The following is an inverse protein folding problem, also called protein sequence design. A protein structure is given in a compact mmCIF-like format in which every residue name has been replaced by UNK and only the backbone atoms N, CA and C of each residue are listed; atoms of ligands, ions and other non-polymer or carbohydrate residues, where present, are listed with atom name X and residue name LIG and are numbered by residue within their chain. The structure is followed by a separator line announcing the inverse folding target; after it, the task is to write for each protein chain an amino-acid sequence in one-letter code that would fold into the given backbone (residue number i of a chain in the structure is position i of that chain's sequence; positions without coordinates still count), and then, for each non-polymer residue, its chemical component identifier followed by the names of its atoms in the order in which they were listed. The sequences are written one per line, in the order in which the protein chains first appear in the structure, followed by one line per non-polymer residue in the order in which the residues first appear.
data_IF_455314055617
#
_entry.id   IF_455314055617
#
_cell.length_a   1.000
_cell.length_b   1.000
_cell.length_c   1.000
_cell.angle_alpha   90.00
_cell.angle_beta   90.00
_cell.angle_gamma   90.00
#
_symmetry.space_group_name_H-M   'P 1'
#
loop_
_entity.id
_entity.type
_entity.pdbx_description
1 polymer ?
#
# COMPACT_ATOMS: atom_id res chain seq x y z
N UNK A 1 4.46 -3.32 -9.54
CA UNK A 1 3.90 -4.29 -8.99
C UNK A 1 4.23 -4.02 -7.44
N UNK A 2 3.11 -3.98 -6.44
CA UNK A 2 3.42 -4.19 -5.20
C UNK A 2 4.17 -5.26 -4.25
N UNK A 3 5.17 -6.30 -4.62
CA UNK A 3 5.64 -7.01 -4.44
C UNK A 3 6.13 -7.01 -2.52
N UNK A 4 6.18 -5.87 -2.63
CA UNK A 4 6.56 -5.81 -0.81
C UNK A 4 5.69 -6.28 0.17
N UNK A 5 4.44 -6.05 -0.69
CA UNK A 5 3.20 -6.32 0.30
C UNK A 5 3.15 -7.72 0.65
N UNK A 6 3.73 -8.72 -0.26
CA UNK A 6 3.49 -10.18 -0.04
C UNK A 6 5.09 -10.76 1.46
N UNK A 7 6.04 -9.71 1.59
CA UNK A 7 6.56 -10.09 2.78
C UNK A 7 5.72 -9.62 4.11
N UNK A 8 6.30 -10.27 4.97
CA UNK A 8 6.07 -10.16 6.43
C UNK A 8 6.79 -8.90 6.80
N UNK A 9 6.12 -8.53 7.94
CA UNK A 9 7.36 -7.19 8.97
C UNK A 9 8.62 -7.53 9.33
N UNK A 10 8.66 -9.15 9.41
CA UNK A 10 10.12 -10.26 10.21
C UNK A 10 11.14 -9.71 8.29
N UNK A 11 10.30 -10.08 7.32
CA UNK A 11 10.97 -9.99 6.19
C UNK A 11 11.78 -8.90 5.79
N UNK A 12 10.63 -7.79 5.89
CA UNK A 12 11.05 -6.31 5.62
C UNK A 12 12.16 -5.80 6.94
N UNK A 13 12.05 -6.26 7.86
CA UNK A 13 12.74 -5.55 8.90
C UNK A 13 14.14 -6.65 8.83
N UNK A 14 14.37 -7.46 8.27
CA UNK A 14 15.76 -8.73 8.10
C UNK A 14 16.19 -7.93 6.91
N UNK A 15 15.12 -7.39 5.32
CA UNK A 15 16.09 -6.61 4.09
C UNK A 15 16.47 -5.43 4.85
N UNK A 16 15.55 -4.74 5.49
CA UNK A 16 16.24 -3.61 5.83
C UNK A 16 17.84 -3.11 6.77
N UNK A 17 18.15 -4.55 7.43
CA UNK A 17 19.17 -4.63 7.96
C UNK A 17 20.12 -4.77 7.14
N UNK A 18 19.89 -5.95 6.21
CA UNK A 18 20.51 -6.36 5.13
C UNK A 18 21.38 -5.29 4.48
N UNK A 19 20.06 -4.29 3.81
CA UNK A 19 20.91 -3.04 3.45
C UNK A 19 21.17 -1.62 4.30
N UNK A 20 21.06 -1.68 5.14
CA UNK A 20 21.93 -0.61 6.04
C UNK A 20 23.31 -1.73 5.88
N UNK A 21 23.60 -2.47 6.67
CA UNK A 21 24.84 -3.24 6.36
C UNK A 21 25.27 -3.49 5.12
N UNK A 22 25.16 -3.20 4.13
CA UNK A 22 25.70 -3.57 2.43
C UNK A 22 26.11 -1.73 2.52
N UNK A 23 25.73 -1.10 2.81
CA UNK A 23 26.91 0.38 2.66
C UNK A 23 27.65 0.44 3.87
N UNK A 24 28.46 0.66 3.55
CA UNK A 24 29.94 0.93 4.56
C UNK A 24 29.75 2.09 5.33
N UNK A 25 29.56 3.12 4.39
CA UNK A 25 29.29 4.62 4.47
C UNK A 25 28.67 5.40 4.59
N UNK A 26 28.40 6.42 4.76
CA UNK A 26 27.40 7.27 4.26
C UNK A 26 26.93 7.94 2.73
N UNK A 27 28.61 7.97 2.84
CA UNK A 27 28.85 8.29 1.49
C UNK A 27 28.49 7.53 0.49
N UNK A 28 28.63 5.76 0.23
CA UNK A 28 28.26 4.65 0.01
C UNK A 28 27.31 4.92 -0.32
N UNK A 29 26.07 5.19 0.51
CA UNK A 29 24.69 5.74 0.85
C UNK A 29 24.00 7.05 -0.52
N UNK A 30 25.06 7.58 0.04
CA UNK A 30 24.80 8.83 -0.53
C UNK A 30 24.98 8.37 -2.24
N UNK A 31 25.59 8.08 -3.03
CA UNK A 31 25.90 7.41 -4.18
C UNK A 31 24.82 6.52 -4.26
N UNK A 32 24.18 5.63 -3.70
CA UNK A 32 23.52 5.35 -3.95
C UNK A 32 22.08 5.95 -4.13
N UNK A 33 21.64 7.06 -3.35
CA UNK A 33 20.70 7.70 -3.42
C UNK A 33 20.25 8.74 -4.57
N UNK A 34 21.60 8.40 -5.31
CA UNK A 34 21.21 9.48 -6.55
C UNK A 34 20.77 8.52 -7.45
N UNK A 35 21.41 7.45 -7.54
CA UNK A 35 20.82 6.31 -8.76
C UNK A 35 19.18 5.62 -8.44
N UNK A 36 18.76 5.68 -7.08
CA UNK A 36 17.77 5.83 -6.53
C UNK A 36 16.71 6.47 -6.81
N UNK A 37 17.30 7.80 -6.67
CA UNK A 37 16.51 8.92 -7.12
C UNK A 37 16.21 9.08 -8.94
N UNK A 38 16.93 8.97 -9.56
CA UNK A 38 16.89 8.92 -10.97
C UNK A 38 16.05 7.94 -11.22
N UNK A 39 16.08 6.19 -10.44
CA UNK A 39 15.14 5.38 -10.94
C UNK A 39 13.40 5.83 -10.49
N UNK A 40 13.36 6.42 -9.47
CA UNK A 40 12.17 7.02 -8.71
C UNK A 40 11.69 8.59 -9.92
N UNK A 41 12.19 8.80 -11.04
CA UNK A 41 11.80 10.14 -11.74
C UNK A 41 12.22 11.29 -11.58
N UNK A 42 13.28 11.17 -10.81
CA UNK A 42 13.77 12.93 -10.90
C UNK A 42 14.75 12.70 -11.89
N UNK A 43 15.25 14.45 -11.89
CA UNK A 43 15.90 14.38 -13.26
C UNK A 43 17.34 15.39 -12.11
N UNK A 44 18.01 15.59 -12.76
CA UNK A 44 19.60 16.65 -12.60
C UNK A 44 20.02 16.14 -11.54
N UNK A 45 19.69 14.98 -10.78
CA UNK A 45 20.26 14.58 -9.10
C UNK A 45 21.99 14.47 -9.07
N UNK A 46 22.33 15.74 -7.99
CA UNK A 46 23.89 15.90 -8.23
C UNK A 46 23.97 15.81 -6.20
N UNK A 47 25.14 14.90 -6.07
CA UNK A 47 25.68 14.63 -4.28
C UNK A 47 26.47 16.18 -4.26
N UNK A 48 25.97 16.84 -3.87
CA UNK A 48 27.30 17.82 -2.90
C UNK A 48 28.32 17.58 -1.94
N UNK A 49 28.84 18.58 -2.42
CA UNK A 49 30.42 18.45 -1.36
C UNK A 49 30.14 19.17 -0.18
N UNK A 50 31.00 18.52 0.59
CA UNK A 50 30.41 19.21 2.44
C UNK A 50 30.62 20.39 2.52
N UNK A 51 31.42 20.76 2.17
CA UNK A 51 31.69 22.44 2.59
C UNK A 51 31.14 23.45 2.28
N UNK A 52 29.74 23.88 3.58
CA UNK A 52 29.53 24.26 3.67
C UNK A 52 27.61 24.79 3.35
N UNK A 53 27.00 23.79 2.99
CA UNK A 53 26.15 23.49 2.52
C UNK A 53 24.70 23.21 3.58
N UNK A 54 24.88 23.65 4.77
CA UNK A 54 24.39 22.66 5.69
C UNK A 54 23.49 21.91 6.31
N UNK A 55 24.27 20.50 5.19
CA UNK A 55 24.06 19.64 5.81
C UNK A 55 22.67 18.67 4.49
N UNK A 56 23.01 19.40 3.39
CA UNK A 56 22.18 18.52 1.93
C UNK A 56 23.52 17.95 1.39
N UNK A 57 23.04 16.68 1.14
CA UNK A 57 23.51 15.98 0.94
C UNK A 57 23.51 15.76 -0.98
N UNK A 58 22.17 15.78 -1.45
CA UNK A 58 21.65 15.87 -2.69
C UNK A 58 20.87 16.67 -3.31
N UNK A 59 21.04 17.78 -4.39
CA UNK A 59 19.64 18.10 -5.42
C UNK A 59 19.26 17.83 -6.29
N UNK A 60 18.33 17.60 -6.42
CA UNK A 60 17.46 16.98 -7.32
C UNK A 60 16.08 18.21 -7.78
N UNK A 61 15.70 17.96 -9.55
CA UNK A 61 14.30 18.22 -9.81
C UNK A 61 13.43 17.68 -9.90
N UNK A 62 12.05 17.55 -10.42
CA UNK A 62 11.65 16.88 -11.02
C UNK A 62 10.15 17.76 -11.67
N UNK A 63 10.92 17.60 -12.84
CA UNK A 63 9.91 18.13 -14.27
C UNK A 63 8.20 18.12 -13.94
N UNK A 64 7.74 19.34 -14.18
CA UNK A 64 6.43 19.40 -14.12
C UNK A 64 6.04 18.46 -15.34
N UNK A 65 4.40 18.94 -16.25
CA UNK A 65 3.53 18.14 -17.06
C UNK A 65 4.05 18.49 -18.38
N UNK A 66 4.83 17.39 -18.81
CA UNK A 66 5.36 17.05 -20.46
C UNK A 66 6.48 17.90 -20.65
N UNK A 67 7.39 18.73 -20.07
CA UNK A 67 8.60 18.94 -20.30
C UNK A 67 8.36 20.29 -21.31
N UNK A 68 7.13 20.92 -21.11
CA UNK A 68 6.61 22.42 -21.89
C UNK A 68 7.24 23.54 -21.36
N UNK A 69 7.62 23.70 -20.07
CA UNK A 69 7.51 24.80 -19.75
C UNK A 69 8.41 24.20 -18.15
N UNK A 70 9.48 25.11 -17.62
CA UNK A 70 10.11 24.92 -16.58
C UNK A 70 9.35 25.57 -15.27
N UNK A 71 8.17 26.32 -15.38
CA UNK A 71 7.49 26.85 -14.31
C UNK A 71 6.78 25.89 -12.96
N UNK A 72 6.74 24.42 -13.56
CA UNK A 72 6.41 23.79 -12.84
C UNK A 72 7.53 22.93 -12.80
N UNK A 73 8.63 23.06 -12.38
CA UNK A 73 9.60 22.55 -12.11
C UNK A 73 10.05 22.22 -10.37
N UNK A 74 10.06 21.27 -9.54
CA UNK A 74 10.10 21.65 -7.98
C UNK A 74 11.42 20.61 -7.70
N UNK A 75 12.44 21.43 -7.39
CA UNK A 75 13.74 21.38 -6.74
C UNK A 75 13.27 20.63 -5.20
N UNK A 76 14.06 19.73 -5.11
CA UNK A 76 14.39 18.71 -3.72
C UNK A 76 15.74 19.37 -3.71
N UNK A 77 15.86 19.56 -1.98
CA UNK A 77 17.10 19.62 -0.94
C UNK A 77 16.72 18.37 -0.37
N UNK A 78 18.11 17.24 -0.21
CA UNK A 78 17.99 15.79 -0.23
C UNK A 78 19.12 15.93 0.92
N UNK A 79 18.42 15.39 2.48
CA UNK A 79 19.75 15.23 3.71
C UNK A 79 19.80 13.50 3.41
N UNK A 80 20.47 13.06 3.74
CA UNK A 80 21.17 11.22 3.30
C UNK A 80 21.80 10.87 4.64
N UNK A 81 20.69 10.12 5.56
CA UNK A 81 21.44 9.75 6.86
C UNK A 81 21.11 7.96 6.80
N UNK A 82 22.54 7.29 7.20
CA UNK A 82 22.88 6.17 7.16
C UNK A 82 22.91 5.68 8.86
N UNK A 83 21.66 5.88 9.47
CA UNK A 83 21.99 5.56 10.82
C UNK A 83 21.09 3.79 11.23
N UNK A 84 22.05 3.61 12.19
CA UNK A 84 21.53 2.10 12.70
C UNK A 84 19.65 2.00 12.61
N UNK A 85 19.14 0.80 12.66
CA UNK A 85 17.69 0.73 12.54
C UNK A 85 17.12 1.25 13.69
N UNK A 86 17.70 1.23 14.50
CA UNK A 86 16.98 1.58 16.47
C UNK A 86 17.36 3.00 16.34
N UNK A 87 18.23 3.58 15.60
CA UNK A 87 18.86 5.22 15.68
C UNK A 87 17.24 6.02 16.07
N UNK A 88 16.11 6.80 16.26
CA UNK A 88 15.34 7.44 16.14
C UNK A 88 16.34 8.92 15.60
N UNK A 89 15.06 9.66 14.47
CA UNK A 89 15.90 10.69 13.65
C UNK A 89 14.81 11.59 14.52
N UNK A 90 15.44 12.63 15.38
CA UNK A 90 14.56 13.70 16.69
C UNK A 90 14.14 14.45 15.21
N UNK A 91 13.16 15.86 16.06
CA UNK A 91 12.22 16.61 15.20
C UNK A 91 13.66 17.82 14.83
N UNK A 92 14.40 17.97 15.45
CA UNK A 92 15.52 19.05 15.31
C UNK A 92 16.25 18.81 14.02
N UNK A 93 16.43 17.47 13.90
CA UNK A 93 17.06 17.07 12.25
C UNK A 93 16.43 17.80 10.94
N UNK A 94 15.21 17.50 11.08
CA UNK A 94 13.90 17.82 10.35
C UNK A 94 13.96 19.57 10.04
N UNK A 95 13.85 20.06 11.58
CA UNK A 95 13.85 21.70 11.49
C UNK A 95 15.03 22.41 11.02
N UNK A 96 16.63 21.51 11.57
CA UNK A 96 17.93 21.97 10.71
C UNK A 96 17.82 21.85 9.01
N UNK A 97 17.26 21.06 8.73
CA UNK A 97 16.91 21.05 7.21
C UNK A 97 16.36 21.87 6.48
N UNK A 98 14.78 22.26 6.92
CA UNK A 98 13.94 23.35 6.96
C UNK A 98 14.74 24.37 6.67
N UNK A 99 15.67 24.69 7.80
CA UNK A 99 16.43 25.91 7.42
C UNK A 99 17.44 26.31 6.75
N UNK A 100 18.08 25.22 6.02
CA UNK A 100 18.56 25.19 4.84
C UNK A 100 17.89 25.25 3.27
N UNK A 101 16.65 25.13 3.16
CA UNK A 101 15.76 24.74 2.05
C UNK A 101 15.69 26.60 1.65
N UNK A 102 16.40 27.27 0.33
CA UNK A 102 15.65 28.38 -0.08
C UNK A 102 14.06 28.44 -0.20
N UNK A 103 13.35 29.29 -0.09
CA UNK A 103 11.55 29.74 -0.11
C UNK A 103 11.58 28.93 -1.60
N UNK A 104 10.28 28.36 -1.44
CA UNK A 104 9.47 27.60 -2.94
C UNK A 104 10.16 26.33 -3.27
N UNK A 105 11.30 26.26 -2.63
CA UNK A 105 11.77 24.53 -3.38
C UNK A 105 11.06 23.63 -1.82
N UNK A 106 11.61 22.49 -1.94
CA UNK A 106 10.80 21.31 -1.16
C UNK A 106 12.27 20.42 -0.42
N UNK A 107 12.06 19.83 0.69
CA UNK A 107 12.74 19.18 1.51
C UNK A 107 12.70 17.81 0.94
N UNK A 108 14.08 17.12 1.20
CA UNK A 108 13.37 15.43 1.64
C UNK A 108 14.60 14.63 2.36
N UNK A 109 14.23 13.97 3.49
CA UNK A 109 15.24 13.34 4.23
C UNK A 109 14.59 12.07 4.22
N UNK A 110 16.13 11.08 3.76
CA UNK A 110 15.97 9.89 3.63
C UNK A 110 17.20 9.36 4.55
N UNK A 111 16.62 8.22 5.31
CA UNK A 111 17.38 7.61 6.24
C UNK A 111 16.85 5.76 6.26
N UNK A 112 18.01 5.22 6.51
CA UNK A 112 18.24 3.60 6.94
C UNK A 112 16.91 3.48 8.41
N UNK A 113 17.23 4.45 9.21
CA UNK A 113 16.29 4.11 10.44
C UNK A 113 14.70 4.62 10.40
N UNK A 114 14.06 5.64 11.57
CA UNK A 114 13.25 6.03 11.09
C UNK A 114 12.98 7.46 11.94
N UNK A 115 11.53 8.02 11.70
CA UNK A 115 11.46 9.39 12.26
C UNK A 115 10.45 8.90 13.69
N UNK A 116 10.89 10.54 14.57
CA UNK A 116 9.65 10.14 16.04
C UNK A 116 8.69 11.18 15.06
N UNK A 117 7.39 10.94 15.56
CA UNK A 117 6.25 11.29 15.98
C UNK A 117 6.24 13.10 15.44
N UNK A 118 6.94 13.27 16.31
CA UNK A 118 7.47 14.81 16.26
C UNK A 118 7.99 15.19 15.01
N UNK A 119 8.88 14.30 14.72
CA UNK A 119 9.66 14.81 13.25
C UNK A 119 8.84 14.81 11.81
N UNK A 120 7.98 13.69 12.11
CA UNK A 120 6.79 13.51 10.91
C UNK A 120 6.10 15.02 10.78
N UNK A 121 5.55 15.22 12.15
CA UNK A 121 4.08 16.40 12.00
C UNK A 121 5.03 17.93 11.93
N UNK A 122 6.63 18.28 12.17
CA UNK A 122 7.56 19.37 11.85
C UNK A 122 7.92 19.09 10.43
N UNK A 123 7.76 18.14 9.57
CA UNK A 123 7.69 17.87 8.38
C UNK A 123 6.68 18.46 7.39
N UNK A 124 5.31 18.82 8.02
CA UNK A 124 4.39 19.12 6.91
C UNK A 124 3.71 20.38 7.76
N UNK A 125 4.26 20.56 8.84
CA UNK A 125 3.58 22.03 9.82
C UNK A 125 3.59 22.92 9.17
N UNK A 126 5.02 23.65 8.31
CA UNK A 126 4.67 24.83 6.98
C UNK A 126 4.53 24.41 5.83
N UNK A 127 3.32 24.52 5.04
CA UNK A 127 3.77 24.36 3.55
C UNK A 127 4.55 25.18 2.94
N UNK A 128 5.00 25.80 3.64
CA UNK A 128 5.94 26.71 2.41
C UNK A 128 7.32 26.57 2.27
N UNK A 129 7.39 25.03 3.07
CA UNK A 129 8.44 24.44 3.15
C UNK A 129 8.76 23.31 3.83
N UNK A 130 7.97 22.16 3.08
CA UNK A 130 7.51 20.76 3.56
C UNK A 130 8.96 19.81 2.90
N UNK A 131 8.99 18.73 3.77
CA UNK A 131 10.05 17.79 3.79
C UNK A 131 9.08 16.43 3.62
N UNK A 132 9.53 15.88 2.72
CA UNK A 132 9.13 14.32 2.21
C UNK A 132 10.16 13.15 3.09
N UNK A 133 9.66 12.78 4.05
CA UNK A 133 10.31 11.72 4.46
C UNK A 133 10.43 10.31 4.13
N UNK A 134 11.52 9.39 3.60
CA UNK A 134 11.68 8.27 3.52
C UNK A 134 12.94 7.34 4.73
N UNK A 135 11.71 6.89 5.56
CA UNK A 135 12.32 5.98 6.54
C UNK A 135 13.12 4.86 5.56
N UNK A 136 13.47 3.92 6.51
CA UNK A 136 14.06 3.00 6.11
C UNK A 136 13.32 1.51 5.94
N UNK A 137 12.25 1.62 6.49
CA UNK A 137 11.19 0.61 6.08
C UNK A 137 10.50 1.04 4.99
N UNK A 138 10.48 2.18 4.58
CA UNK A 138 9.53 2.72 3.25
C UNK A 138 10.87 2.48 2.17
N UNK A 139 12.17 3.13 2.17
CA UNK A 139 13.20 2.55 1.47
C UNK A 139 13.42 1.34 1.19
N UNK A 140 12.99 0.33 1.71
CA UNK A 140 13.75 -0.90 1.33
C UNK A 140 12.25 -1.56 0.75
N UNK A 141 11.20 -0.95 1.19
CA UNK A 141 9.89 -1.81 0.16
C UNK A 141 10.00 -1.00 -0.83
N UNK A 142 9.98 0.59 -1.35
CA UNK A 142 10.14 1.21 -2.31
C UNK A 142 11.49 0.54 -3.31
N UNK A 143 12.70 -0.26 -2.63
CA UNK A 143 13.44 -0.44 -3.46
C UNK A 143 12.90 -2.37 -4.08
N UNK A 144 12.41 -2.92 -3.16
CA UNK A 144 11.38 -3.97 -3.48
C UNK A 144 10.62 -3.96 -5.24
N UNK A 145 9.49 -2.62 -4.62
CA UNK A 145 8.77 -2.57 -5.70
C UNK A 145 9.32 -1.98 -7.22
N UNK A 146 10.51 -1.23 -6.98
CA UNK A 146 11.07 -1.04 -8.36
C UNK A 146 12.03 -1.74 -8.43
N UNK A 147 12.52 -2.79 -8.18
CA UNK A 147 13.29 -4.11 -8.24
C UNK A 147 15.03 -3.77 -8.49
N UNK A 148 15.17 -2.94 -7.44
CA UNK A 148 16.37 -1.88 -6.94
C UNK A 148 17.13 -3.23 -6.15
N UNK A 149 18.27 -3.18 -6.45
CA UNK A 149 18.95 -4.93 -5.60
C UNK A 149 18.21 -6.18 -5.61
N UNK A 150 17.35 -6.30 -6.65
CA UNK A 150 16.31 -7.45 -6.10
C UNK A 150 16.49 -8.29 -7.32
N UNK A 151 16.40 -9.74 -7.33
CA UNK A 151 16.51 -10.71 -8.22
C UNK A 151 15.18 -11.30 -8.03
N UNK A 152 14.24 -11.20 -8.93
CA UNK A 152 13.52 -12.28 -9.09
C UNK A 152 13.84 -13.51 -9.58
N UNK A 153 13.15 -14.85 -9.20
CA UNK A 153 13.34 -16.08 -9.86
C UNK A 153 11.77 -16.55 -9.72
N UNK A 154 11.20 -16.85 -11.06
CA UNK A 154 9.90 -17.66 -10.84
C UNK A 154 9.87 -18.58 -10.43
N UNK A 155 9.30 -19.09 -9.29
CA UNK A 155 8.76 -20.27 -8.84
C UNK A 155 7.10 -20.80 -9.18
N UNK A 156 7.85 -22.14 -9.51
CA UNK A 156 6.12 -22.84 -9.84
C UNK A 156 5.94 -22.83 -8.06
N UNK A 157 4.47 -22.88 -8.18
CA UNK A 157 3.48 -23.39 -7.29
C UNK A 157 2.52 -24.44 -7.13
N UNK A 158 2.84 -25.06 -7.21
CA UNK A 158 1.58 -26.32 -6.99
C UNK A 158 0.15 -26.09 -6.47
N UNK A 159 0.51 -25.34 -5.36
CA UNK A 159 -1.00 -25.05 -5.16
C UNK A 159 -2.07 -24.30 -5.87
N UNK A 160 -0.98 -22.78 -6.29
CA UNK A 160 -2.05 -21.75 -7.19
C UNK A 160 -1.80 -22.83 -8.35
N UNK A 161 -1.56 -23.56 -9.16
CA UNK A 161 -1.64 -24.35 -9.67
C UNK A 161 -3.07 -24.86 -10.03
N UNK A 162 -3.15 -25.77 -8.80
CA UNK A 162 -4.27 -26.30 -8.46
C UNK A 162 -5.46 -25.35 -8.23
N UNK A 163 -5.38 -24.33 -7.51
CA UNK A 163 -6.49 -23.16 -7.93
C UNK A 163 -6.71 -23.15 -8.91
N UNK A 164 -5.60 -22.91 -10.24
CA UNK A 164 -5.89 -22.55 -11.24
C UNK A 164 -7.31 -23.12 -12.21
N UNK A 165 -6.56 -24.73 -11.99
CA UNK A 165 -7.39 -25.76 -12.32
C UNK A 165 -8.78 -26.19 -11.82
N UNK A 166 -8.97 -25.83 -10.35
CA UNK A 166 -10.03 -25.74 -9.88
C UNK A 166 -11.18 -24.88 -10.38
N UNK A 167 -10.30 -23.69 -11.23
CA UNK A 167 -11.40 -22.57 -11.65
C UNK A 167 -12.38 -22.88 -13.21
N UNK A 168 -11.43 -23.96 -13.49
CA UNK A 168 -12.74 -24.38 -15.18
C UNK A 168 -13.58 -25.01 -14.99
N UNK A 169 -14.41 -25.82 -13.09
CA UNK A 169 -15.13 -26.46 -13.62
C UNK A 169 -16.41 -25.73 -12.61
N UNK A 170 -16.58 -24.45 -12.24
CA UNK A 170 -17.50 -23.83 -11.77
C UNK A 170 -18.28 -22.95 -13.06
N UNK A 171 -17.99 -22.99 -14.01
CA UNK A 171 -18.85 -22.16 -15.53
C UNK A 171 -20.28 -22.16 -15.55
N UNK A 172 -21.00 -22.60 -14.67
CA UNK A 172 -22.34 -23.13 -14.80
C UNK A 172 -23.58 -21.66 -14.40
N UNK A 173 -24.11 -20.90 -15.49
CA UNK A 173 -25.60 -20.64 -15.48
C UNK A 173 -25.41 -19.58 -14.43
N UNK A 174 -25.29 -17.88 -14.77
CA UNK A 174 -25.81 -16.95 -14.56
C UNK A 174 -27.60 -16.66 -15.05
N UNK A 175 -28.19 -16.73 -14.12
CA UNK A 175 -29.85 -16.34 -14.40
C UNK A 175 -30.30 -15.18 -13.21
N UNK A 176 -29.92 -13.80 -13.11
CA UNK A 176 -30.37 -12.97 -12.41
C UNK A 176 -29.75 -11.60 -13.24
N UNK A 177 -30.89 -10.73 -14.07
CA UNK A 177 -31.09 -9.88 -14.91
C UNK A 177 -30.70 -8.33 -14.24
N UNK A 178 -30.62 -8.35 -13.34
CA UNK A 178 -30.72 -7.24 -12.23
C UNK A 178 -29.56 -7.29 -10.96
N UNK A 179 -28.34 -7.29 -11.21
CA UNK A 179 -27.36 -7.58 -10.16
C UNK A 179 -26.66 -6.02 -9.96
N UNK A 180 -26.22 -5.44 -8.39
CA UNK A 180 -25.50 -4.68 -8.54
C UNK A 180 -23.93 -4.96 -8.32
N UNK A 181 -23.13 -4.28 -8.41
CA UNK A 181 -21.50 -4.39 -8.58
C UNK A 181 -20.96 -3.67 -7.55
N UNK A 182 -20.18 -4.47 -6.91
CA UNK A 182 -19.30 -3.78 -5.67
C UNK A 182 -17.87 -4.54 -5.39
N UNK A 183 -17.19 -3.89 -5.24
CA UNK A 183 -15.96 -4.47 -4.53
C UNK A 183 -15.93 -4.75 -3.35
N UNK A 184 -15.73 -5.88 -2.57
CA UNK A 184 -15.25 -6.12 -1.19
C UNK A 184 -13.65 -5.70 -1.41
N UNK A 185 -13.43 -5.02 -0.57
CA UNK A 185 -12.03 -3.85 -0.57
C UNK A 185 -11.08 -4.68 0.42
N UNK A 186 -9.64 -4.45 0.68
CA UNK A 186 -9.20 -5.04 1.87
C UNK A 186 -9.41 -4.77 2.83
N UNK A 187 -10.05 -3.21 2.95
CA UNK A 187 -10.40 -2.28 4.26
C UNK A 187 -11.56 -3.57 5.51
N UNK A 188 -12.69 -4.01 4.11
CA UNK A 188 -13.47 -4.91 4.30
C UNK A 188 -12.95 -6.28 5.22
N UNK A 189 -12.01 -6.70 4.16
CA UNK A 189 -11.12 -8.22 4.71
C UNK A 189 -10.86 -7.58 6.27
N UNK A 190 -9.69 -6.78 6.23
CA UNK A 190 -9.01 -6.27 7.71
C UNK A 190 -9.95 -6.13 8.52
N UNK A 191 -11.51 -5.40 8.20
CA UNK A 191 -11.99 -5.07 9.36
C UNK A 191 -13.12 -6.50 9.71
N UNK A 192 -13.18 -7.62 9.25
CA UNK A 192 -14.10 -8.81 8.97
C UNK A 192 -15.39 -8.54 8.77
N UNK A 193 -16.09 -7.24 8.34
CA UNK A 193 -17.19 -7.06 7.56
C UNK A 193 -17.15 -6.89 5.88
N UNK A 194 -18.45 -7.17 5.23
CA UNK A 194 -18.79 -6.93 4.26
C UNK A 194 -19.61 -5.75 3.84
N UNK A 195 -19.30 -4.87 3.40
CA UNK A 195 -19.85 -3.50 2.74
C UNK A 195 -21.46 -3.54 2.49
N UNK A 196 -22.03 -3.50 2.58
CA UNK A 196 -23.69 -4.09 2.12
C UNK A 196 -24.44 -2.83 0.76
N UNK A 197 -24.45 -2.88 -0.39
CA UNK A 197 -25.01 -2.13 -0.86
C UNK A 197 -26.62 -1.49 -0.44
N UNK A 198 -26.31 -0.24 -0.50
CA UNK A 198 -28.26 0.37 0.03
C UNK A 198 -29.20 -0.27 -0.08
N UNK A 199 -29.07 -0.19 -1.41
CA UNK A 199 -30.87 -0.90 -2.14
C UNK A 199 -30.74 -2.59 -1.79
N UNK A 200 -29.57 -3.52 -1.12
CA UNK A 200 -29.92 -4.41 -0.95
C UNK A 200 -30.40 -4.00 1.00
N UNK A 201 -29.75 -3.23 1.67
CA UNK A 201 -29.58 -3.19 3.50
C UNK A 201 -31.12 -2.71 3.46
N UNK A 202 -31.89 -1.76 2.76
CA UNK A 202 -33.00 -0.95 2.54
C UNK A 202 -34.07 -2.55 2.69
N UNK A 203 -33.86 -3.41 2.20
CA UNK A 203 -34.46 -4.51 1.83
C UNK A 203 -34.54 -5.32 2.94
N UNK A 204 -33.27 -5.64 3.95
CA UNK A 204 -33.47 -6.20 5.24
C UNK A 204 -34.31 -5.27 6.74
N UNK A 205 -34.87 -4.49 6.20
CA UNK A 205 -35.30 -3.99 7.79
C UNK A 205 -35.82 -3.96 8.74
N UNK A 206 -35.21 -3.93 9.67
CA UNK A 206 -36.00 -4.68 11.00
C UNK A 206 -35.20 -6.02 11.35
N UNK A 207 -34.21 -6.59 10.67
CA UNK A 207 -33.55 -7.76 10.92
C UNK A 207 -32.36 -7.92 11.29
N UNK A 208 -31.84 -8.37 12.26
CA UNK A 208 -30.75 -8.41 13.04
C UNK A 208 -29.41 -9.59 12.06
N UNK A 209 -30.22 -10.48 11.46
CA UNK A 209 -29.66 -11.56 10.51
C UNK A 209 -29.93 -12.06 9.39
N UNK A 210 -29.22 -12.09 8.26
CA UNK A 210 -29.73 -12.66 6.83
C UNK A 210 -29.07 -13.85 6.70
N UNK A 211 -29.31 -14.38 5.46
CA UNK A 211 -29.04 -15.80 4.88
C UNK A 211 -28.54 -15.10 3.59
N UNK A 212 -27.49 -15.66 3.67
CA UNK A 212 -26.58 -15.36 2.09
C UNK A 212 -25.86 -16.36 1.51
N UNK A 213 -26.75 -16.50 0.30
CA UNK A 213 -25.78 -17.58 -0.92
C UNK A 213 -25.07 -17.06 -1.56
N UNK A 214 -23.43 -17.52 -1.36
CA UNK A 214 -22.49 -17.19 -1.97
C UNK A 214 -21.95 -18.07 -3.14
N UNK A 215 -21.93 -17.49 -4.27
CA UNK A 215 -21.51 -18.05 -5.70
C UNK A 215 -22.32 -19.27 -6.27
N UNK A 216 -23.65 -19.41 -5.65
CA UNK A 216 -24.93 -20.07 -5.75
C UNK A 216 -24.57 -21.78 -5.38
N UNK A 217 -23.79 -21.52 -4.42
CA UNK A 217 -23.24 -22.70 -3.61
C UNK A 217 -22.83 -22.73 -2.41
N UNK A 218 -22.51 -21.93 -1.73
CA UNK A 218 -22.80 -22.30 0.41
C UNK A 218 -23.17 -21.17 0.81
N UNK A 219 -23.79 -21.29 1.72
CA UNK A 219 -25.14 -20.93 2.56
C UNK A 219 -24.50 -20.07 3.63
N UNK A 220 -24.26 -18.75 3.89
CA UNK A 220 -24.25 -18.45 5.13
C UNK A 220 -25.09 -17.55 5.99
N UNK A 221 -25.06 -17.46 7.55
CA UNK A 221 -25.81 -16.40 8.11
C UNK A 221 -24.79 -15.59 8.69
N UNK A 222 -25.56 -14.32 8.08
CA UNK A 222 -24.34 -13.17 8.55
C UNK A 222 -25.31 -12.50 9.68
N UNK A 223 -24.26 -11.03 10.43
CA UNK A 223 -25.23 -10.45 11.39
C UNK A 223 -24.76 -9.33 10.43
N UNK A 224 -26.20 -8.76 10.78
CA UNK A 224 -26.41 -7.33 10.12
C UNK A 224 -25.77 -5.79 11.49
N UNK A 225 -25.22 -4.89 10.81
CA UNK A 225 -24.92 -3.62 10.76
C UNK A 225 -25.81 -2.94 10.10
N UNK A 226 -26.69 -2.31 10.81
CA UNK A 226 -27.59 -1.31 9.59
C UNK A 226 -27.16 0.04 10.05
N UNK A 227 -26.97 0.59 11.31
CA UNK A 227 -26.16 2.14 11.38
C UNK A 227 -24.60 2.36 10.35
N UNK A 228 -24.22 0.94 9.97
CA UNK A 228 -22.96 1.15 9.09
C UNK A 228 -22.93 0.26 8.09
N UNK A 229 -23.98 -0.21 7.80
CA UNK A 229 -24.62 -0.98 6.27
C UNK A 229 -23.53 -2.02 5.75
N UNK A 230 -23.00 -2.86 6.85
CA UNK A 230 -22.57 -3.45 6.35
C UNK A 230 -23.16 -6.01 7.28
N UNK A 231 -22.27 -6.10 6.76
CA UNK A 231 -22.44 -7.62 7.17
C UNK A 231 -21.28 -8.09 8.12
N UNK A 232 -21.58 -8.95 9.41
CA UNK A 232 -20.59 -9.28 10.26
C UNK A 232 -20.34 -11.02 10.30
N UNK A 233 -19.48 -12.00 10.71
CA UNK A 233 -19.57 -12.67 11.41
C UNK A 233 -19.18 -13.09 9.60
N UNK A 234 -18.23 -12.67 8.76
CA UNK A 234 -18.40 -13.04 7.60
C UNK A 234 -16.48 -13.82 7.35
N UNK A 235 -15.98 -14.34 8.45
CA UNK A 235 -14.57 -14.40 7.97
C UNK A 235 -14.69 -16.12 8.06
N UNK A 236 -15.47 -17.05 8.00
CA UNK A 236 -15.47 -18.57 7.14
C UNK A 236 -15.49 -18.26 5.68
N UNK A 237 -16.89 -17.23 5.50
CA UNK A 237 -16.71 -17.27 3.85
C UNK A 237 -15.48 -16.08 3.66
N UNK A 238 -14.78 -15.64 4.01
CA UNK A 238 -13.64 -14.82 3.61
C UNK A 238 -12.53 -15.86 3.38
N UNK A 239 -12.49 -17.09 4.29
CA UNK A 239 -11.40 -17.68 4.65
C UNK A 239 -11.93 -18.62 3.12
N UNK A 240 -12.87 -19.50 3.21
CA UNK A 240 -13.81 -20.37 1.91
C UNK A 240 -13.24 -19.65 0.47
N UNK A 241 -13.52 -18.76 0.07
CA UNK A 241 -13.67 -17.96 -0.87
C UNK A 241 -12.20 -17.09 -1.12
N UNK A 242 -11.74 -17.46 -0.55
CA UNK A 242 -9.85 -17.03 -1.09
C UNK A 242 -9.78 -15.13 -0.54
N UNK A 243 -10.63 -14.75 -0.07
CA UNK A 243 -10.35 -13.11 0.47
C UNK A 243 -9.65 -12.98 1.93
N UNK A 244 -9.21 -14.21 2.42
CA UNK A 244 -8.46 -14.31 3.55
C UNK A 244 -7.45 -15.59 3.99
N UNK A 245 -6.71 -15.45 3.47
CA UNK A 245 -5.67 -17.03 3.58
C UNK A 245 -5.12 -16.93 5.19
N UNK A 246 -5.32 -18.17 5.49
CA UNK A 246 -4.51 -18.28 7.11
C UNK A 246 -3.29 -17.81 7.26
N UNK A 247 -2.41 -17.54 6.46
CA UNK A 247 -1.24 -16.41 6.46
C UNK A 247 -1.69 -14.91 6.46
N UNK A 248 -2.55 -14.33 6.51
CA UNK A 248 -3.36 -13.33 6.66
C UNK A 248 -3.26 -12.28 5.41
N UNK A 249 -2.82 -13.63 4.37
CA UNK A 249 -2.63 -12.42 2.92
C UNK A 249 -4.43 -12.40 2.44
N UNK A 250 -4.48 -10.70 2.04
CA UNK A 250 -5.53 -10.37 1.94
C UNK A 250 -6.13 -9.96 0.77
N UNK A 251 -6.93 -10.57 -0.04
CA UNK A 251 -7.06 -10.50 -1.78
C UNK A 251 -8.65 -9.93 -2.12
N UNK A 252 -8.88 -8.62 -2.35
CA UNK A 252 -9.76 -8.03 -2.46
C UNK A 252 -10.61 -8.73 -3.70
N UNK A 253 -11.74 -8.61 -4.04
CA UNK A 253 -12.15 -8.92 -5.30
C UNK A 253 -13.86 -8.28 -5.64
N UNK A 254 -13.73 -8.14 -6.91
CA UNK A 254 -14.91 -7.82 -7.56
C UNK A 254 -16.10 -9.00 -6.98
N UNK A 255 -17.45 -8.30 -7.22
CA UNK A 255 -18.40 -9.10 -6.46
C UNK A 255 -19.78 -8.42 -7.07
N UNK A 256 -21.12 -9.20 -7.31
CA UNK A 256 -22.49 -9.09 -7.54
C UNK A 256 -23.61 -9.42 -7.01
N UNK A 257 -24.13 -8.51 -6.38
CA UNK A 257 -25.24 -8.69 -5.22
C UNK A 257 -26.57 -8.35 -6.40
N UNK A 258 -27.36 -9.44 -5.63
CA UNK A 258 -28.85 -9.15 -5.49
C UNK A 258 -29.41 -9.55 -4.08
N UNK A 259 -30.69 -9.10 -4.13
CA UNK A 259 -31.96 -9.88 -3.38
C UNK A 259 -33.23 -10.67 -4.12
N UNK A 260 -33.02 -12.15 -3.77
CA UNK A 260 -34.08 -12.51 -4.12
C UNK A 260 -35.44 -12.55 -3.01
N UNK A 261 -36.70 -12.31 -3.56
CA UNK A 261 -37.62 -11.55 -3.05
C UNK A 261 -38.48 -12.85 -2.76
N UNK A 262 -38.13 -13.60 -3.32
CA UNK A 262 -39.10 -15.19 -3.31
C UNK A 262 -38.05 -16.27 -2.24
N UNK A 263 -36.98 -15.82 -2.15
CA UNK A 263 -36.41 -17.12 -1.49
C UNK A 263 -36.14 -16.15 -0.11
N UNK A 264 -36.15 -14.99 -0.06
CA UNK A 264 -36.05 -13.89 0.95
C UNK A 264 -34.31 -14.55 1.57
N UNK A 265 -33.91 -14.39 0.89
CA UNK A 265 -32.37 -14.23 0.76
C UNK A 265 -31.39 -13.20 -0.03
N UNK A 266 -30.34 -12.97 0.61
CA UNK A 266 -28.85 -12.39 -0.76
C UNK A 266 -27.77 -12.87 -0.93
N UNK A 267 -28.07 -13.27 -2.47
CA UNK A 267 -26.98 -13.66 -3.50
C UNK A 267 -25.82 -12.88 -3.55
N UNK A 268 -24.64 -13.39 -2.95
CA UNK A 268 -23.27 -12.35 -3.89
C UNK A 268 -22.24 -13.66 -4.08
N UNK A 269 -21.68 -13.23 -5.34
CA UNK A 269 -21.11 -13.40 -6.30
C UNK A 269 -19.57 -12.96 -6.54
N UNK A 270 -19.33 -13.73 -6.02
CA UNK A 270 -17.62 -13.25 -6.00
C UNK A 270 -16.69 -13.74 -6.86
N UNK A 271 -16.10 -12.43 -7.15
CA UNK A 271 -15.60 -12.72 -8.69
C UNK A 271 -14.21 -13.56 -8.43
N UNK A 272 -13.84 -14.40 -9.46
CA UNK A 272 -12.46 -14.97 -9.37
C UNK A 272 -11.18 -14.35 -9.84
N UNK A 273 -11.11 -12.74 -10.52
CA UNK A 273 -9.94 -11.91 -10.70
C UNK A 273 -9.95 -10.63 -9.68
N UNK A 274 -8.40 -10.45 -9.68
CA UNK A 274 -7.72 -9.43 -8.67
C UNK A 274 -8.48 -8.20 -9.08
N UNK A 275 -9.07 -7.30 -8.48
CA UNK A 275 -9.47 -5.54 -9.19
C UNK A 275 -7.68 -5.28 -9.45
#
# INVERSE_FOLDING_TARGET
MKISENLSDKEIKQLQKTLYEYFETGYHFEEFLKEYLIKMGLDEVQVTQRSKDGGIDLKAIRKGVGDFSDIDIIHYYVQAKRYKISSKISVNKVRELKGTIPFGYKGMFITTSFFTNDAKSEAINDPSKPVVLINGEALIRSCIDNQIGFVYLPKFSAKEMDSFLKHDSDYVKYKAKNYIEKIITANDIRARIISCPSAIMSKLDGREEVDVIINDDKEFTFSINKGRNYFAKVTECFREYGLLSDDNVITPRKSKWYFDDKMDKVFIYIGKENV
#
